data_IF_758652224153
#
_entry.id   IF_758652224153
#
_cell.length_a   1.000
_cell.length_b   1.000
_cell.length_c   1.000
_cell.angle_alpha   90.00
_cell.angle_beta   90.00
_cell.angle_gamma   90.00
#
_symmetry.space_group_name_H-M   'P 1'
#
loop_
_entity.id
_entity.type
_entity.pdbx_description
1 polymer ?
#
# COMPACT_ATOMS: atom_id res chain seq x y z
N UNK A 1 -72.38 17.08 -13.28
CA UNK A 1 -71.44 17.70 -11.54
C UNK A 1 -71.27 16.31 -10.39
N UNK A 2 -70.63 14.98 -11.20
CA UNK A 2 -69.27 15.29 -9.69
C UNK A 2 -69.62 14.71 -8.82
N UNK A 3 -69.68 14.00 -7.78
CA UNK A 3 -67.97 13.20 -7.76
C UNK A 3 -68.34 12.07 -6.76
N UNK A 4 -68.47 10.73 -6.85
CA UNK A 4 -67.68 9.83 -6.28
C UNK A 4 -65.95 10.12 -6.21
N UNK A 5 -65.25 9.80 -5.34
CA UNK A 5 -65.14 8.36 -4.27
C UNK A 5 -64.53 8.61 -2.86
N UNK A 6 -64.86 7.77 -2.19
CA UNK A 6 -63.61 7.04 -1.09
C UNK A 6 -63.42 5.65 -0.81
N UNK A 7 -62.83 5.06 -1.50
CA UNK A 7 -62.20 3.46 -0.77
C UNK A 7 -61.11 3.35 0.30
N UNK A 8 -62.25 3.37 1.45
CA UNK A 8 -61.37 2.38 2.27
C UNK A 8 -60.07 1.42 2.35
N UNK A 9 -58.77 1.68 2.03
CA UNK A 9 -57.90 0.97 2.90
C UNK A 9 -56.01 1.26 2.21
N UNK A 10 -55.10 1.38 3.26
CA UNK A 10 -54.39 0.84 3.02
C UNK A 10 -54.06 0.08 4.39
N UNK A 11 -53.92 -0.89 4.97
CA UNK A 11 -52.69 -1.90 4.76
C UNK A 11 -51.67 -1.62 5.79
N UNK A 12 -51.78 -2.32 7.03
CA UNK A 12 -50.25 -1.96 8.35
C UNK A 12 -49.05 -2.34 7.14
N UNK A 13 -48.37 -1.54 7.29
CA UNK A 13 -47.11 -1.71 6.80
C UNK A 13 -46.13 -2.07 8.12
N UNK A 14 -45.99 -3.21 8.14
CA UNK A 14 -44.95 -4.08 9.41
C UNK A 14 -43.56 -2.76 9.43
N UNK A 15 -43.00 -2.44 10.33
CA UNK A 15 -42.01 -1.80 10.40
C UNK A 15 -40.84 -2.67 9.74
N UNK A 16 -39.95 -2.91 8.84
CA UNK A 16 -38.80 -3.26 8.37
C UNK A 16 -38.09 -2.77 9.49
N UNK A 17 -37.46 -3.92 10.35
CA UNK A 17 -35.97 -4.32 11.29
C UNK A 17 -34.93 -2.82 10.62
N UNK A 18 -34.76 -1.97 11.40
CA UNK A 18 -33.13 -1.42 10.81
C UNK A 18 -31.80 -3.28 10.68
N UNK A 19 -31.56 -3.03 10.07
CA UNK A 19 -30.69 -4.49 9.96
C UNK A 19 -29.55 -3.10 10.12
N UNK A 20 -28.94 -3.35 11.04
CA UNK A 20 -27.88 -2.06 11.57
C UNK A 20 -26.21 -2.23 11.56
N UNK A 21 -26.15 -2.91 10.19
CA UNK A 21 -25.19 -3.73 9.57
C UNK A 21 -24.48 -2.73 8.90
N UNK A 22 -23.29 -1.60 9.04
CA UNK A 22 -22.66 -0.71 7.74
C UNK A 22 -22.68 -1.59 7.04
N UNK A 23 -23.42 -0.61 5.93
CA UNK A 23 -23.25 -0.94 4.41
C UNK A 23 -21.62 -1.49 4.32
N UNK A 24 -21.39 -2.70 3.45
CA UNK A 24 -20.03 -2.92 3.31
C UNK A 24 -19.25 -1.55 2.45
N UNK A 25 -19.47 -1.12 1.49
CA UNK A 25 -19.04 0.42 0.88
C UNK A 25 -18.86 1.41 2.03
N UNK A 26 -19.35 1.31 2.97
CA UNK A 26 -18.83 2.64 3.83
C UNK A 26 -17.87 1.63 4.58
N UNK A 27 -17.98 0.85 4.75
CA UNK A 27 -16.85 -0.05 5.27
C UNK A 27 -15.41 0.14 4.90
N UNK A 28 -15.58 -0.32 3.79
CA UNK A 28 -13.92 0.05 2.76
C UNK A 28 -13.87 0.81 2.37
N UNK A 29 -14.27 2.09 2.72
CA UNK A 29 -14.21 3.41 2.19
C UNK A 29 -13.59 4.24 3.67
N UNK A 30 -13.79 3.85 4.68
CA UNK A 30 -13.40 4.01 5.98
C UNK A 30 -11.65 3.52 5.93
N UNK A 31 -11.70 2.19 5.56
CA UNK A 31 -10.54 1.38 5.52
C UNK A 31 -9.32 2.13 5.06
N UNK A 32 -9.98 2.44 3.37
CA UNK A 32 -9.44 3.46 2.56
C UNK A 32 -8.79 4.95 2.75
N UNK A 33 -9.32 5.26 3.63
CA UNK A 33 -9.25 6.42 4.42
C UNK A 33 -7.90 6.05 5.51
N UNK A 34 -7.92 5.18 6.18
CA UNK A 34 -7.40 4.92 6.83
C UNK A 34 -5.59 4.55 6.38
N UNK A 35 -5.85 3.98 5.14
CA UNK A 35 -4.63 3.57 4.34
C UNK A 35 -3.43 4.62 4.02
N UNK A 36 -4.86 5.66 3.36
CA UNK A 36 -4.19 7.27 2.45
C UNK A 36 -3.58 7.74 3.96
N UNK A 37 -4.60 7.64 5.05
CA UNK A 37 -3.52 8.84 5.88
C UNK A 37 -2.47 8.02 6.98
N UNK A 38 -1.95 6.80 6.43
CA UNK A 38 -0.64 5.89 7.00
C UNK A 38 -0.07 6.34 5.44
N UNK A 39 -0.41 6.10 4.48
CA UNK A 39 0.82 6.77 3.32
C UNK A 39 1.06 8.12 3.92
N UNK A 40 0.00 9.09 3.94
CA UNK A 40 0.56 10.61 4.61
C UNK A 40 1.49 10.64 5.42
N UNK A 41 1.22 9.73 6.58
CA UNK A 41 1.95 10.05 7.97
C UNK A 41 3.55 9.29 7.65
N UNK A 42 3.71 8.31 6.78
CA UNK A 42 4.87 7.80 6.68
C UNK A 42 5.63 8.59 5.42
N UNK A 43 5.21 8.90 3.94
CA UNK A 43 5.59 9.61 3.50
C UNK A 43 5.66 11.08 3.91
N UNK A 44 5.51 11.94 4.84
CA UNK A 44 5.03 13.19 4.99
C UNK A 44 4.30 13.93 4.21
N UNK A 45 3.68 13.21 3.20
CA UNK A 45 2.33 13.72 1.95
C UNK A 45 1.33 14.25 2.32
N UNK A 46 0.69 14.84 1.58
CA UNK A 46 -0.43 15.40 2.41
C UNK A 46 -1.28 15.08 1.18
N UNK A 47 -1.68 13.54 0.83
CA UNK A 47 -2.67 12.96 -0.35
C UNK A 47 -4.33 13.38 0.33
N UNK A 48 -4.88 14.48 -0.71
CA UNK A 48 -6.16 14.19 -0.71
C UNK A 48 -7.16 13.14 -0.42
N UNK A 49 -8.09 12.85 0.21
CA UNK A 49 -9.58 12.14 -0.47
C UNK A 49 -9.72 11.90 -1.09
N UNK A 50 -9.43 12.09 -2.35
CA UNK A 50 -9.74 12.23 -3.63
C UNK A 50 -10.22 11.15 -4.07
N UNK A 51 -11.39 11.17 -5.07
CA UNK A 51 -11.75 9.95 -5.85
C UNK A 51 -10.92 9.22 -6.30
N UNK A 52 -9.95 9.85 -7.26
CA UNK A 52 -8.73 8.66 -7.57
C UNK A 52 -7.54 8.26 -6.88
N UNK A 53 -7.02 8.82 -5.04
CA UNK A 53 -6.49 8.30 -4.52
C UNK A 53 -7.28 7.01 -3.88
N UNK A 54 -8.41 7.26 -3.84
CA UNK A 54 -9.49 6.66 -2.84
C UNK A 54 -9.87 5.31 -3.20
N UNK A 55 -9.95 5.35 -4.42
CA UNK A 55 -10.51 4.30 -5.65
C UNK A 55 -9.20 3.38 -5.65
N UNK A 56 -8.40 3.98 -5.63
CA UNK A 56 -7.07 2.66 -6.17
C UNK A 56 -7.21 1.63 -4.42
N UNK A 57 -7.03 2.04 -3.49
CA UNK A 57 -6.82 1.50 -2.77
C UNK A 57 -8.50 1.00 -2.13
N UNK A 58 -9.82 1.54 -2.59
CA UNK A 58 -10.57 0.16 -2.43
C UNK A 58 -10.63 -0.60 -3.16
N UNK A 59 -10.34 -0.27 -4.17
CA UNK A 59 -10.15 -1.56 -5.63
C UNK A 59 -9.51 -2.92 -5.00
N UNK A 60 -8.16 -2.64 -3.85
CA UNK A 60 -7.45 -3.35 -3.38
C UNK A 60 -8.41 -4.28 -2.38
N UNK A 61 -8.94 -3.70 -1.67
CA UNK A 61 -9.53 -3.69 -0.75
C UNK A 61 -11.06 -4.51 -1.03
N UNK A 62 -11.50 -4.54 -2.08
CA UNK A 62 -12.23 -5.20 -2.68
C UNK A 62 -12.11 -6.60 -3.71
N UNK A 63 -10.99 -6.64 -4.11
CA UNK A 63 -9.56 -7.80 -4.31
C UNK A 63 -9.85 -9.12 -3.45
N UNK A 64 -10.30 -7.93 -1.44
CA UNK A 64 -9.39 -9.45 -0.92
C UNK A 64 -8.35 -8.95 -0.20
N UNK A 65 -7.79 -7.82 -0.55
CA UNK A 65 -6.73 -7.83 0.35
C UNK A 65 -6.89 -6.77 1.66
N UNK A 66 -6.53 -6.90 2.68
CA UNK A 66 -6.18 -6.38 3.79
C UNK A 66 -5.72 -5.16 4.04
N UNK A 67 -6.37 -4.31 5.26
CA UNK A 67 -5.68 -2.57 5.23
C UNK A 67 -4.26 -2.89 5.79
N UNK A 68 -4.01 -4.41 6.55
CA UNK A 68 -3.00 -4.34 7.23
C UNK A 68 -1.91 -4.58 5.67
N UNK A 69 -1.80 -5.49 5.13
CA UNK A 69 -1.23 -5.86 3.93
C UNK A 69 -1.39 -4.33 2.69
N UNK A 70 -1.95 -3.44 2.78
CA UNK A 70 -1.72 -1.77 2.24
C UNK A 70 -0.71 -1.45 2.81
N UNK A 71 -0.67 -1.20 4.14
CA UNK A 71 0.13 -0.29 4.82
C UNK A 71 1.57 -1.46 5.22
N UNK A 72 1.44 -2.36 4.89
CA UNK A 72 2.94 -3.07 4.58
C UNK A 72 3.40 -2.80 3.73
N UNK A 73 2.70 -2.52 2.05
CA UNK A 73 3.43 -2.27 1.07
C UNK A 73 3.88 -0.76 1.16
N UNK A 74 2.77 0.26 1.69
CA UNK A 74 3.64 1.60 2.20
C UNK A 74 4.81 1.94 3.04
N UNK A 75 4.99 0.52 3.92
CA UNK A 75 6.33 0.68 4.52
C UNK A 75 7.32 0.12 4.31
N UNK A 76 7.25 -0.85 3.21
CA UNK A 76 7.99 -1.62 2.66
C UNK A 76 8.62 -0.60 1.01
N UNK A 77 7.69 0.19 1.26
CA UNK A 77 8.27 1.02 -0.43
C UNK A 77 8.73 2.42 -0.09
N UNK A 78 8.43 3.10 1.48
CA UNK A 78 8.79 3.34 2.37
C UNK A 78 10.68 3.27 2.08
N UNK A 79 10.67 2.12 3.43
CA UNK A 79 11.91 2.02 3.27
C UNK A 79 12.77 2.02 2.06
N UNK A 80 12.45 0.79 0.91
CA UNK A 80 13.03 0.82 -0.25
C UNK A 80 13.12 2.31 -0.85
N UNK A 81 12.72 3.58 -1.13
CA UNK A 81 12.46 4.70 -1.53
C UNK A 81 13.18 5.92 -0.82
N UNK A 82 12.99 5.76 0.67
CA UNK A 82 14.02 6.80 1.75
C UNK A 82 14.88 6.91 1.20
N UNK A 83 15.41 7.91 0.64
CA UNK A 83 17.23 8.26 0.68
C UNK A 83 17.21 8.49 -1.09
N UNK A 84 16.72 8.00 -1.87
CA UNK A 84 16.34 8.21 -3.21
C UNK A 84 15.16 8.95 -3.56
N UNK A 85 15.45 10.09 -3.78
CA UNK A 85 14.62 11.27 -4.47
C UNK A 85 13.78 10.93 -5.82
N UNK A 86 14.61 10.55 -6.59
CA UNK A 86 14.54 10.34 -7.95
C UNK A 86 13.12 8.87 -7.77
N UNK A 87 13.62 8.14 -7.06
CA UNK A 87 12.79 6.84 -6.84
C UNK A 87 11.35 7.40 -5.42
N UNK A 88 11.38 8.32 -5.12
CA UNK A 88 10.86 8.92 -3.53
C UNK A 88 9.10 9.20 -4.43
N UNK A 89 9.55 9.80 -5.20
CA UNK A 89 8.49 10.83 -6.49
C UNK A 89 7.27 9.75 -7.05
N UNK A 90 7.42 8.52 -6.74
CA UNK A 90 6.59 7.50 -6.94
C UNK A 90 6.00 6.91 -5.82
N UNK A 91 6.03 7.45 -4.39
CA UNK A 91 5.04 7.06 -3.01
C UNK A 91 3.93 7.75 -3.06
N UNK A 92 2.89 7.64 -4.52
CA UNK A 92 1.53 7.66 -4.44
C UNK A 92 0.88 7.09 -4.82
N UNK A 93 -0.26 6.97 -4.00
CA UNK A 93 -1.46 5.82 -4.21
C UNK A 93 -1.39 5.28 -5.63
N UNK A 94 -2.25 6.02 -6.56
CA UNK A 94 -1.96 5.30 -7.90
C UNK A 94 -0.97 4.17 -8.21
N UNK A 95 0.14 4.36 -8.39
CA UNK A 95 1.67 4.07 -8.11
C UNK A 95 1.72 2.85 -7.15
N UNK A 96 1.30 2.79 -6.02
CA UNK A 96 1.49 1.68 -5.06
C UNK A 96 0.68 0.81 -5.41
N UNK A 97 -0.82 1.35 -5.74
CA UNK A 97 -2.15 0.87 -6.06
C UNK A 97 -2.44 0.17 -7.10
N UNK A 98 -2.01 0.48 -8.18
CA UNK A 98 -1.91 0.36 -9.26
C UNK A 98 -2.38 -1.65 -9.76
N UNK A 99 -2.91 -2.00 -10.01
CA UNK A 99 -3.46 -3.27 -10.46
C UNK A 99 -2.29 -3.95 -10.83
N UNK A 100 -1.42 -3.44 -11.89
CA UNK A 100 0.00 -4.19 -12.49
C UNK A 100 1.22 -4.35 -11.49
N UNK A 101 1.15 -3.44 -10.30
CA UNK A 101 2.32 -3.60 -9.41
C UNK A 101 2.13 -4.22 -8.08
N UNK A 102 0.72 -4.14 -7.63
CA UNK A 102 0.32 -4.07 -6.22
C UNK A 102 0.46 -5.66 -5.76
N UNK A 103 0.16 -6.65 -6.29
CA UNK A 103 1.08 -7.97 -6.23
C UNK A 103 2.63 -8.30 -6.16
N UNK A 104 3.17 -8.02 -6.93
CA UNK A 104 4.43 -7.88 -6.81
C UNK A 104 5.07 -6.84 -5.35
N UNK A 105 4.32 -6.16 -5.31
CA UNK A 105 4.77 -4.83 -4.09
C UNK A 105 4.39 -5.85 -2.74
N UNK A 106 3.10 -6.47 -2.68
CA UNK A 106 3.20 -7.07 -1.56
C UNK A 106 3.44 -8.13 -1.15
N UNK A 107 3.81 -9.08 -1.94
CA UNK A 107 4.93 -10.29 -1.94
C UNK A 107 6.38 -9.45 -1.67
N UNK A 108 6.85 -8.91 -2.22
CA UNK A 108 7.51 -7.90 -1.69
C UNK A 108 7.58 -7.60 -0.14
N UNK A 109 6.66 -7.18 0.41
CA UNK A 109 6.14 -6.39 1.40
C UNK A 109 6.11 -7.84 2.82
N UNK A 110 5.68 -9.19 2.41
CA UNK A 110 5.45 -10.17 3.02
C UNK A 110 7.04 -10.61 3.29
N UNK A 111 7.88 -11.04 2.37
CA UNK A 111 8.87 -11.57 2.53
C UNK A 111 9.87 -10.72 3.35
N UNK A 112 9.87 -8.89 3.13
CA UNK A 112 10.53 -8.18 4.43
C UNK A 112 9.92 -8.20 5.58
N UNK A 113 8.36 -7.98 5.59
CA UNK A 113 8.03 -8.56 7.40
C UNK A 113 8.53 -9.80 7.71
N UNK A 114 8.66 -10.88 7.19
CA UNK A 114 9.29 -12.31 7.57
C UNK A 114 10.51 -12.44 7.75
N UNK A 115 11.26 -11.33 7.12
CA UNK A 115 12.64 -11.27 7.32
C UNK A 115 13.08 -10.30 8.86
N UNK A 116 11.70 -9.50 9.66
CA UNK A 116 12.43 -8.82 10.44
C UNK A 116 11.79 -7.43 10.14
N UNK A 117 11.31 -7.39 9.12
CA UNK A 117 11.22 -5.31 8.55
C UNK A 117 12.93 -4.96 8.77
N UNK A 118 13.86 -5.35 7.83
CA UNK A 118 15.43 -5.58 7.94
C UNK A 118 15.73 -3.91 7.44
N UNK A 119 16.27 -2.67 7.62
CA UNK A 119 16.36 -1.46 6.99
C UNK A 119 17.38 -1.83 5.37
N UNK A 120 17.18 -0.51 4.86
CA UNK A 120 17.58 -0.76 3.69
C UNK A 120 19.18 -1.38 3.10
N UNK A 121 19.88 -0.75 4.20
CA UNK A 121 21.23 -0.87 4.19
C UNK A 121 21.83 -2.41 4.45
N UNK A 122 20.74 -2.97 4.78
CA UNK A 122 21.25 -4.57 4.99
C UNK A 122 20.90 -5.33 3.84
N UNK A 123 19.76 -4.60 2.96
CA UNK A 123 19.41 -6.04 1.84
C UNK A 123 20.68 -5.58 0.55
N UNK A 124 21.77 -4.37 0.58
CA UNK A 124 22.53 -4.90 -0.67
C UNK A 124 23.99 -5.12 0.02
N UNK A 125 24.08 -5.75 1.56
CA UNK A 125 25.13 -6.09 1.57
C UNK A 125 25.17 -8.23 1.75
N UNK A 126 23.70 -8.38 1.25
CA UNK A 126 23.43 -9.86 1.29
C UNK A 126 23.22 -9.50 -0.76
N UNK A 127 23.42 -8.59 -1.09
CA UNK A 127 23.90 -8.83 -2.68
C UNK A 127 25.56 -9.39 -2.58
N UNK A 128 25.50 -11.01 -3.14
CA UNK A 128 26.64 -11.23 -3.69
C UNK A 128 27.63 -10.08 -4.05
N UNK A 129 28.81 -9.95 -4.05
CA UNK A 129 29.35 -8.89 -4.34
C UNK A 129 29.95 -9.20 -5.93
N UNK A 130 29.95 -8.41 -6.79
CA UNK A 130 29.76 -8.13 -7.96
C UNK A 130 31.11 -9.11 -8.24
N UNK A 131 31.06 -10.29 -9.38
CA UNK A 131 32.09 -10.91 -9.45
C UNK A 131 33.25 -10.53 -10.19
N UNK A 132 32.49 -9.32 -10.92
CA UNK A 132 33.87 -8.40 -11.36
C UNK A 132 34.12 -7.46 -11.02
N UNK A 133 33.76 -7.49 -9.73
CA UNK A 133 34.39 -6.14 -8.71
C UNK A 133 36.09 -6.68 -8.62
N UNK A 134 37.27 -6.38 -9.33
CA UNK A 134 38.52 -6.44 -9.05
C UNK A 134 38.88 -5.59 -7.66
N UNK A 135 39.36 -6.39 -6.90
CA UNK A 135 39.89 -6.15 -5.43
C UNK A 135 40.93 -5.31 -5.83
N UNK A 136 41.21 -4.10 -4.90
CA UNK A 136 42.74 -3.46 -4.77
C UNK A 136 43.43 -4.24 -5.12
N UNK A 137 44.87 -3.94 -5.63
CA UNK A 137 45.63 -4.85 -5.90
C UNK A 137 46.86 -4.69 -4.85
N UNK A 138 46.93 -5.53 -3.73
CA UNK A 138 47.87 -5.59 -2.92
C UNK A 138 49.37 -5.10 -3.51
N UNK A 139 49.72 -3.60 -3.06
CA UNK A 139 50.92 -3.16 -3.92
C UNK A 139 52.20 -3.08 -2.63
N UNK A 140 51.68 -4.14 -1.78
CA UNK A 140 52.67 -4.60 -0.69
C UNK A 140 53.82 -5.75 -1.57
N UNK A 141 54.81 -4.60 -1.98
CA UNK A 141 56.10 -5.97 -2.45
C UNK A 141 56.84 -6.70 -0.80
N UNK A 142 56.79 -8.24 -1.12
CA UNK A 142 56.98 -8.27 -0.38
C UNK A 142 58.84 -8.40 -0.21
N UNK A 143 59.27 -8.44 1.37
CA UNK A 143 60.48 -8.06 1.54
C UNK A 143 61.84 -8.95 1.10
N UNK A 144 62.26 -8.86 0.04
CA UNK A 144 63.15 -9.62 -0.42
C UNK A 144 62.93 -9.73 -2.49
N UNK A 145 62.13 -9.12 -3.10
CA UNK A 145 61.58 -8.97 -4.08
C UNK A 145 62.34 -7.45 -4.85
N UNK A 146 63.83 -7.58 -5.16
CA UNK A 146 63.78 -6.44 -5.58
C UNK A 146 64.44 -6.99 -6.67
N UNK A 147 64.02 -6.20 -8.52
CA UNK A 147 64.02 -6.82 -9.54
C UNK A 147 65.93 -6.84 -9.83
#
# INVERSE_FOLDING_TARGET
>A
PSLDPSSKKPSCRAPAEPDDKPDPEVVITDNAIEVLAHLNLVSGSRYQKSKTSLENIRARLREGHTVSDLKLVIDVKHEHWHGNDEQYQYMRPETLFGPKKFDGYLQSAIRWDAKGRPPRESWDKTRPRDVNSISPVQTTIPRGFRG
#
